data_IF_238342187104
#
_entry.id   IF_238342187104
#
_cell.length_a   1.000
_cell.length_b   1.000
_cell.length_c   1.000
_cell.angle_alpha   90.00
_cell.angle_beta   90.00
_cell.angle_gamma   90.00
#
_symmetry.space_group_name_H-M   'P 1'
#
loop_
_entity.id
_entity.type
_entity.pdbx_description
1 polymer ?
#
# COMPACT_ATOMS: atom_id res chain seq x y z
N UNK A 1 31.01 26.26 20.10
CA UNK A 1 29.05 25.58 20.25
C UNK A 1 28.95 24.58 21.09
N UNK A 2 27.88 25.14 21.88
CA UNK A 2 27.34 24.66 23.47
C UNK A 2 26.45 23.36 22.81
N UNK A 3 27.06 22.28 23.50
CA UNK A 3 26.60 20.56 22.95
C UNK A 3 25.28 21.02 23.83
N UNK A 4 24.05 20.93 23.49
CA UNK A 4 22.70 21.07 23.95
C UNK A 4 22.33 19.48 23.82
N UNK A 5 22.06 19.06 25.19
CA UNK A 5 21.80 17.93 25.41
C UNK A 5 20.40 18.01 25.78
N UNK A 6 19.48 16.97 25.11
CA UNK A 6 17.83 17.03 25.02
C UNK A 6 17.94 15.80 25.75
N UNK A 7 16.63 15.92 27.30
CA UNK A 7 15.63 15.23 27.97
C UNK A 7 14.52 14.90 27.67
N UNK A 8 13.79 14.40 28.39
CA UNK A 8 12.58 13.88 27.81
C UNK A 8 11.29 15.13 28.26
N UNK A 9 12.36 16.61 29.18
CA UNK A 9 11.52 17.52 29.13
C UNK A 9 11.68 18.93 28.06
N UNK A 10 12.77 18.54 27.38
CA UNK A 10 12.62 19.08 26.43
C UNK A 10 12.14 18.81 25.01
N UNK A 11 11.75 17.82 24.91
CA UNK A 11 11.08 16.92 24.09
C UNK A 11 9.52 17.38 23.83
N UNK A 12 9.31 17.64 25.46
CA UNK A 12 7.16 17.67 26.04
C UNK A 12 6.94 19.28 25.56
N UNK A 13 7.90 20.13 24.67
CA UNK A 13 7.38 20.84 24.26
C UNK A 13 7.60 21.10 22.61
N UNK A 14 8.29 19.94 21.83
CA UNK A 14 7.60 19.83 20.32
C UNK A 14 6.77 19.81 19.93
N UNK A 15 6.35 21.18 19.46
CA UNK A 15 4.29 20.71 18.66
C UNK A 15 4.65 20.40 17.03
N UNK A 16 6.14 19.83 16.65
CA UNK A 16 6.27 19.09 15.25
C UNK A 16 7.08 18.39 15.32
N UNK A 17 7.38 17.69 15.05
CA UNK A 17 9.33 16.72 14.67
C UNK A 17 9.49 16.85 12.84
N UNK A 18 10.66 17.11 12.84
CA UNK A 18 10.82 17.58 11.35
C UNK A 18 10.45 16.16 10.82
N UNK A 19 9.84 16.19 9.53
CA UNK A 19 9.60 15.48 8.55
C UNK A 19 10.56 14.40 8.47
N UNK A 20 11.94 14.46 8.39
CA UNK A 20 13.01 13.59 8.22
C UNK A 20 13.05 12.80 9.40
N UNK A 21 12.16 12.85 10.76
CA UNK A 21 12.37 11.74 11.69
C UNK A 21 11.20 10.70 11.68
N UNK A 22 11.42 9.65 11.83
CA UNK A 22 10.69 8.89 11.56
C UNK A 22 10.08 8.64 12.77
N UNK A 23 8.68 8.82 13.00
CA UNK A 23 8.01 8.61 14.01
C UNK A 23 7.47 6.94 14.41
N UNK A 24 8.15 6.23 13.69
CA UNK A 24 7.42 5.02 13.47
C UNK A 24 5.93 4.77 13.43
N UNK A 25 5.03 5.75 12.90
CA UNK A 25 3.94 6.03 12.50
C UNK A 25 3.46 5.65 11.52
N UNK A 26 2.42 5.45 10.76
CA UNK A 26 2.01 5.03 9.74
C UNK A 26 1.22 6.38 8.94
N UNK A 27 2.05 6.93 7.82
CA UNK A 27 1.28 8.22 7.46
C UNK A 27 0.50 8.46 6.18
N UNK A 28 -0.94 8.85 6.18
CA UNK A 28 -1.91 8.73 5.61
C UNK A 28 -1.35 9.68 4.26
N UNK A 29 -1.68 9.35 3.23
CA UNK A 29 -1.31 9.54 1.71
C UNK A 29 -2.60 10.10 0.89
N UNK A 30 -3.13 9.14 1.13
CA UNK A 30 -4.79 9.11 -0.18
C UNK A 30 -5.63 8.18 0.10
N UNK A 31 -6.51 8.30 -0.05
CA UNK A 31 -7.84 7.36 -0.35
C UNK A 31 -8.40 7.99 -1.54
N UNK A 32 -9.17 6.63 -2.04
CA UNK A 32 -10.29 7.20 -3.37
C UNK A 32 -11.44 5.67 -2.97
N UNK A 33 -12.26 5.84 -3.41
CA UNK A 33 -13.75 4.78 -3.76
C UNK A 33 -13.92 4.66 -4.85
N UNK A 34 -13.76 3.28 -5.09
CA UNK A 34 -14.38 2.45 -6.45
C UNK A 34 -16.02 2.44 -6.59
N UNK A 35 -16.52 3.03 -7.14
CA UNK A 35 -17.37 3.37 -7.49
C UNK A 35 -18.08 3.51 -9.09
N UNK A 36 -18.44 1.84 -9.69
CA UNK A 36 -18.53 1.30 -10.81
C UNK A 36 -17.78 1.84 -11.83
N UNK A 37 -16.38 1.28 -11.74
CA UNK A 37 -14.80 1.72 -11.89
C UNK A 37 -13.91 0.96 -12.46
N UNK A 38 -13.56 0.64 -13.81
CA UNK A 38 -13.20 -0.16 -14.29
C UNK A 38 -11.49 -0.40 -13.56
N UNK A 39 -11.12 1.03 -13.50
CA UNK A 39 -9.94 0.98 -12.62
C UNK A 39 -9.88 2.21 -11.49
N UNK A 40 -9.12 2.36 -10.60
CA UNK A 40 -8.66 2.78 -9.89
C UNK A 40 -6.99 3.83 -9.59
N UNK A 41 -6.61 4.56 -10.11
CA UNK A 41 -5.29 5.20 -10.59
C UNK A 41 -4.48 6.16 -9.08
N UNK A 42 -3.32 5.96 -8.45
CA UNK A 42 -3.02 6.85 -7.29
C UNK A 42 -2.32 7.40 -8.12
N UNK A 43 -2.46 8.84 -8.82
CA UNK A 43 -1.10 9.63 -9.65
C UNK A 43 -0.44 10.27 -8.61
N UNK A 44 -0.50 10.68 -7.73
CA UNK A 44 0.46 11.30 -7.16
C UNK A 44 0.60 11.05 -5.33
N UNK A 45 1.04 11.62 -4.45
CA UNK A 45 1.30 10.92 -3.29
C UNK A 45 2.61 9.88 -3.27
N UNK A 46 3.05 9.44 -4.01
CA UNK A 46 3.94 8.03 -4.40
C UNK A 46 5.23 8.74 -4.84
N UNK A 47 6.18 9.01 -3.81
CA UNK A 47 7.54 9.94 -4.46
C UNK A 47 8.63 8.97 -3.77
N UNK A 48 10.09 8.90 -3.75
CA UNK A 48 10.86 8.71 -2.95
C UNK A 48 11.39 8.70 -2.01
N UNK A 49 10.12 9.63 -0.98
CA UNK A 49 10.28 10.05 0.37
C UNK A 49 9.92 8.80 1.62
N UNK A 50 9.16 8.25 0.99
CA UNK A 50 9.15 7.05 1.61
C UNK A 50 10.07 5.16 1.07
N UNK A 51 10.40 4.81 2.07
CA UNK A 51 10.86 3.46 1.31
C UNK A 51 10.00 2.37 1.17
N UNK A 52 9.17 2.59 1.42
CA UNK A 52 7.10 1.53 2.22
C UNK A 52 6.51 2.13 1.73
N UNK A 53 5.60 1.57 1.12
CA UNK A 53 3.75 1.88 1.07
C UNK A 53 2.92 0.78 1.44
N UNK A 54 2.19 1.08 1.88
CA UNK A 54 0.64 0.02 2.36
C UNK A 54 -0.20 0.52 1.39
N UNK A 55 -0.60 -0.37 0.98
CA UNK A 55 -2.02 0.05 0.25
C UNK A 55 -3.29 -1.09 1.07
N UNK A 56 -4.19 -0.71 1.54
CA UNK A 56 -5.75 -1.22 1.88
C UNK A 56 -6.52 -1.46 1.14
N UNK A 57 -7.47 -2.36 0.75
CA UNK A 57 -8.06 -2.59 -0.10
C UNK A 57 -9.63 -3.44 0.80
N UNK A 58 -10.35 -2.26 0.70
CA UNK A 58 -11.58 -2.63 1.93
C UNK A 58 -12.82 -2.80 1.26
N UNK A 59 -13.75 -3.49 0.89
CA UNK A 59 -14.95 -3.89 0.57
C UNK A 59 -15.01 -3.47 -0.87
N UNK A 60 -14.02 -4.20 -1.30
CA UNK A 60 -13.76 -4.17 -2.68
C UNK A 60 -14.64 -5.49 -3.75
N UNK A 61 -15.59 -4.93 -4.52
CA UNK A 61 -16.76 -6.03 -4.78
C UNK A 61 -16.51 -6.08 -6.43
N UNK A 62 -15.79 -6.89 -6.88
CA UNK A 62 -15.88 -6.67 -8.49
C UNK A 62 -17.46 -6.58 -9.04
N UNK A 63 -17.70 -6.65 -10.57
CA UNK A 63 -19.25 -6.09 -10.67
C UNK A 63 -19.72 -7.84 -11.94
N UNK A 64 -18.74 -8.50 -11.87
CA UNK A 64 -18.53 -9.73 -12.64
C UNK A 64 -17.88 -10.50 -11.59
N UNK A 65 -18.39 -12.04 -11.17
CA UNK A 65 -18.27 -12.93 -10.51
C UNK A 65 -17.14 -13.79 -11.17
N UNK A 66 -15.98 -14.06 -10.42
CA UNK A 66 -14.65 -14.74 -11.59
C UNK A 66 -13.82 -13.51 -11.87
N UNK A 67 -13.78 -13.01 -11.21
CA UNK A 67 -12.71 -11.84 -12.24
C UNK A 67 -11.52 -11.59 -11.17
N UNK A 68 -10.33 -11.12 -11.54
CA UNK A 68 -9.21 -11.22 -10.63
C UNK A 68 -8.87 -9.71 -10.21
N UNK A 69 -8.65 -9.26 -9.15
CA UNK A 69 -8.07 -8.23 -8.70
C UNK A 69 -7.08 -7.71 -9.20
N UNK A 70 -6.30 -6.68 -9.75
CA UNK A 70 -4.64 -6.56 -10.39
C UNK A 70 -4.08 -5.21 -10.09
N UNK A 71 -2.94 -5.35 -9.51
CA UNK A 71 -2.22 -4.12 -9.13
C UNK A 71 -1.18 -4.22 -9.67
N UNK A 72 -1.11 -2.85 -10.78
CA UNK A 72 0.44 -2.56 -11.40
C UNK A 72 0.52 -0.98 -11.02
N UNK A 73 2.04 -0.78 -11.30
CA UNK A 73 2.69 0.37 -10.70
C UNK A 73 3.04 0.86 -12.70
N UNK A 74 3.13 2.39 -11.92
CA UNK A 74 3.76 3.06 -13.43
C UNK A 74 4.41 4.06 -13.03
N UNK A 75 5.73 4.08 -14.01
CA UNK A 75 7.01 5.30 -13.45
C UNK A 75 6.84 6.91 -14.48
N UNK A 76 5.95 6.38 -15.14
CA UNK A 76 5.57 7.67 -16.06
C UNK A 76 4.50 8.18 -16.16
N UNK A 77 4.22 8.37 -14.76
CA UNK A 77 2.54 9.63 -13.88
C UNK A 77 1.46 8.79 -14.80
N UNK A 78 1.49 7.51 -15.11
CA UNK A 78 -0.14 6.85 -15.25
C UNK A 78 0.16 6.48 -16.43
N UNK A 79 1.10 6.71 -17.61
CA UNK A 79 0.50 6.77 -18.58
C UNK A 79 1.03 5.17 -19.30
N UNK A 80 1.68 4.28 -18.65
CA UNK A 80 1.97 2.97 -19.11
C UNK A 80 1.84 2.46 -17.33
N UNK A 81 1.50 1.16 -17.47
CA UNK A 81 1.51 0.51 -16.00
C UNK A 81 2.29 -0.79 -16.57
N UNK A 82 3.47 -1.00 -16.74
CA UNK A 82 4.07 -1.55 -17.35
C UNK A 82 5.26 -1.74 -16.56
N UNK A 83 5.60 -1.66 -15.10
CA UNK A 83 6.46 -1.70 -14.19
C UNK A 83 6.98 -2.91 -14.20
N UNK A 84 8.18 -3.73 -14.13
CA UNK A 84 8.86 -4.75 -13.29
C UNK A 84 8.89 -5.08 -12.09
N UNK A 85 7.90 -6.15 -11.79
CA UNK A 85 8.06 -6.26 -10.41
C UNK A 85 8.11 -7.64 -9.85
N UNK A 86 8.71 -7.97 -8.70
CA UNK A 86 8.43 -9.07 -7.97
C UNK A 86 7.38 -8.61 -6.76
N UNK A 87 6.66 -10.29 -6.90
CA UNK A 87 5.33 -10.50 -6.01
C UNK A 87 5.21 -11.03 -5.18
N UNK A 88 5.05 -11.14 -4.25
CA UNK A 88 4.82 -12.50 -3.36
C UNK A 88 3.39 -12.32 -3.14
N UNK A 89 2.54 -13.49 -3.56
CA UNK A 89 1.13 -13.73 -3.02
C UNK A 89 0.54 -14.81 -2.44
N UNK A 90 0.04 -14.36 -0.98
CA UNK A 90 -0.95 -15.40 -0.46
C UNK A 90 -2.18 -14.84 0.08
N UNK A 91 -3.13 -16.09 0.15
CA UNK A 91 -4.50 -15.81 -0.07
C UNK A 91 -5.16 -16.53 1.41
N UNK A 92 -6.09 -15.72 2.15
CA UNK A 92 -7.08 -16.79 3.16
C UNK A 92 -8.53 -15.91 2.65
N UNK A 93 -9.31 -17.16 2.26
CA UNK A 93 -10.56 -16.81 2.47
C UNK A 93 -11.43 -17.71 2.72
N UNK A 94 -13.01 -17.72 2.70
CA UNK A 94 -13.97 -18.63 2.91
C UNK A 94 -15.12 -18.07 1.96
N UNK A 95 -16.31 -18.83 1.39
CA UNK A 95 -17.27 -18.17 1.01
C UNK A 95 -18.47 -18.16 1.48
N UNK A 96 -19.20 -17.36 1.46
CA UNK A 96 -20.84 -17.44 1.90
C UNK A 96 -21.56 -18.19 2.64
N UNK A 97 -21.39 -19.27 2.08
CA UNK A 97 -21.92 -20.89 2.49
C UNK A 97 -21.01 -21.22 3.65
N UNK A 98 -20.00 -21.07 4.34
CA UNK A 98 -18.75 -21.83 4.96
C UNK A 98 -18.62 -23.20 4.35
N UNK A 99 -18.56 -23.05 3.20
CA UNK A 99 -18.41 -24.75 2.64
C UNK A 99 -17.28 -25.19 2.08
N UNK A 100 -16.30 -23.56 1.95
CA UNK A 100 -15.20 -23.94 1.07
C UNK A 100 -14.22 -22.62 2.03
N UNK A 101 -13.49 -23.10 2.67
CA UNK A 101 -11.94 -22.14 3.08
C UNK A 101 -10.88 -22.74 2.29
N UNK A 102 -9.73 -21.60 2.23
CA UNK A 102 -8.63 -22.39 2.09
C UNK A 102 -7.60 -20.68 2.60
N UNK A 103 -6.44 -21.49 3.05
CA UNK A 103 -5.06 -20.29 3.57
C UNK A 103 -4.48 -21.08 2.29
N UNK A 104 -3.46 -20.39 1.87
CA UNK A 104 -2.10 -20.84 1.20
C UNK A 104 -1.32 -19.61 0.18
N UNK A 105 0.32 -19.93 -0.09
CA UNK A 105 0.65 -19.44 -0.91
C UNK A 105 0.17 -19.72 -2.42
N UNK A 106 0.27 -18.52 -3.12
CA UNK A 106 0.30 -19.03 -4.85
C UNK A 106 1.37 -18.76 -5.17
N UNK A 107 2.35 -19.95 -5.56
CA UNK A 107 3.46 -19.85 -6.30
C UNK A 107 3.59 -19.39 -7.41
N UNK A 108 2.28 -19.64 -8.22
CA UNK A 108 2.01 -18.68 -9.93
C UNK A 108 2.34 -17.47 -10.17
N UNK A 109 1.83 -16.88 -8.91
CA UNK A 109 2.47 -14.92 -8.43
C UNK A 109 2.92 -14.87 -7.98
N UNK A 110 4.16 -15.71 -7.37
CA UNK A 110 5.32 -15.12 -6.84
C UNK A 110 6.71 -15.29 -7.73
N UNK A 111 6.59 -13.90 -9.07
CA UNK A 111 7.35 -14.11 -9.77
C UNK A 111 8.42 -12.94 -10.21
N UNK A 112 9.07 -12.96 -10.44
CA UNK A 112 9.81 -11.46 -10.32
C UNK A 112 9.10 -11.26 -12.07
N UNK A 113 8.41 -10.14 -12.87
CA UNK A 113 8.07 -9.96 -13.97
C UNK A 113 9.04 -9.08 -14.91
N UNK A 114 8.97 -9.31 -16.33
CA UNK A 114 9.71 -8.92 -16.39
C UNK A 114 8.79 -7.80 -17.79
#
# INVERSE_FOLDING_TARGET
MPITKYNNNSISNLTALPASIPTGKLKFISSQTANNSASISFTSGLTSTYKIYRFVFSNIHPRTDNVEFQFNLSTDSGSNYNVTKTTTFFYAYHNEADTDTAFGYDSSNDLAQS
#
